data_IF_278479638163
#
_entry.id   IF_278479638163
#
_cell.length_a   1.000
_cell.length_b   1.000
_cell.length_c   1.000
_cell.angle_alpha   90.00
_cell.angle_beta   90.00
_cell.angle_gamma   90.00
#
_symmetry.space_group_name_H-M   'P 1'
#
loop_
_entity.id
_entity.type
_entity.pdbx_description
1 polymer ?
#
# COMPACT_ATOMS: atom_id res chain seq x y z
N UNK A 1 60.77 41.24 -14.30
CA UNK A 1 60.77 40.23 -13.52
C UNK A 1 60.42 40.42 -12.25
N UNK A 2 59.03 39.48 -11.69
CA UNK A 2 58.67 39.38 -10.01
C UNK A 2 58.06 38.34 -10.10
N UNK A 3 58.72 38.08 -8.91
CA UNK A 3 58.05 36.33 -8.98
C UNK A 3 56.21 36.29 -8.16
N UNK A 4 55.42 35.09 -8.68
CA UNK A 4 54.54 34.86 -8.23
C UNK A 4 54.17 34.48 -6.91
N UNK A 5 53.30 35.02 -6.13
CA UNK A 5 52.96 34.68 -4.86
C UNK A 5 51.69 33.58 -4.77
N UNK A 6 52.15 32.77 -4.44
CA UNK A 6 51.28 31.23 -4.00
C UNK A 6 51.02 31.74 -2.64
N UNK A 7 49.47 31.91 -2.76
CA UNK A 7 48.37 31.44 -1.83
C UNK A 7 47.64 30.45 -0.93
N UNK A 8 48.51 30.43 0.47
CA UNK A 8 48.66 29.10 1.59
C UNK A 8 47.20 29.44 1.93
N UNK A 9 46.19 28.60 1.41
CA UNK A 9 45.13 28.43 2.60
C UNK A 9 45.71 27.23 4.15
N UNK A 10 45.90 27.97 4.85
CA UNK A 10 45.84 27.91 6.36
C UNK A 10 44.57 26.87 6.92
N UNK A 11 44.11 25.64 6.47
CA UNK A 11 43.33 25.18 8.23
C UNK A 11 43.55 25.12 9.29
N UNK A 12 43.03 25.86 9.76
CA UNK A 12 42.88 26.27 11.32
C UNK A 12 42.05 25.11 11.78
N UNK A 13 43.10 23.94 12.65
CA UNK A 13 42.29 23.14 13.44
C UNK A 13 41.87 24.00 14.66
N UNK A 14 40.50 24.15 14.78
CA UNK A 14 40.02 24.28 16.02
C UNK A 14 39.92 23.37 17.29
N UNK A 15 40.74 23.44 18.15
CA UNK A 15 40.59 22.72 19.10
C UNK A 15 39.33 22.92 20.49
N UNK A 16 38.31 22.01 19.64
CA UNK A 16 37.13 22.55 20.86
C UNK A 16 37.69 21.73 22.05
N UNK A 17 37.74 22.68 23.08
CA UNK A 17 38.24 22.09 24.72
C UNK A 17 36.56 21.66 25.33
N UNK A 18 37.24 20.31 25.87
CA UNK A 18 36.28 19.88 26.80
C UNK A 18 34.56 20.38 27.46
N UNK A 19 33.36 19.93 26.51
CA UNK A 19 32.41 20.06 26.89
C UNK A 19 32.15 18.57 28.06
N UNK A 20 31.71 19.03 29.03
CA UNK A 20 31.73 18.27 29.94
C UNK A 20 30.85 16.78 29.71
N UNK A 21 31.43 15.50 29.76
CA UNK A 21 31.05 14.40 29.24
C UNK A 21 29.24 14.09 30.84
N UNK A 22 28.19 14.72 29.77
CA UNK A 22 27.26 14.15 30.50
C UNK A 22 26.95 12.81 30.47
N UNK A 23 26.14 12.27 31.44
CA UNK A 23 25.94 10.97 31.59
C UNK A 23 25.03 10.43 30.64
N UNK A 24 25.97 9.69 29.83
CA UNK A 24 25.21 8.62 29.01
C UNK A 24 23.86 8.62 29.19
N UNK A 25 22.51 8.44 28.34
CA UNK A 25 21.52 8.20 29.05
C UNK A 25 21.18 6.44 29.77
N UNK A 26 21.30 6.26 30.38
CA UNK A 26 21.18 4.68 30.85
C UNK A 26 20.39 4.08 29.79
N UNK A 27 21.22 3.07 28.95
CA UNK A 27 20.62 2.35 28.00
C UNK A 27 19.40 1.88 28.49
N UNK A 28 18.52 1.76 27.78
CA UNK A 28 17.11 0.99 28.05
C UNK A 28 17.20 -0.19 27.21
N UNK A 29 17.89 -0.91 28.13
CA UNK A 29 17.34 -2.37 27.86
C UNK A 29 16.40 -2.46 27.23
N UNK A 30 16.93 -2.48 25.90
CA UNK A 30 15.46 -3.42 25.12
C UNK A 30 15.25 -4.60 25.79
N UNK A 31 13.87 -5.00 26.77
CA UNK A 31 13.65 -6.27 26.67
C UNK A 31 13.03 -6.83 25.38
N UNK A 32 13.69 -7.18 24.80
CA UNK A 32 13.05 -8.28 23.69
C UNK A 32 11.87 -8.28 23.63
N UNK A 33 11.48 -7.81 22.36
CA UNK A 33 9.94 -7.93 22.46
C UNK A 33 9.30 -9.14 22.72
N UNK A 34 8.86 -9.27 23.29
CA UNK A 34 7.86 -11.07 23.50
C UNK A 34 7.78 -11.58 21.79
N UNK A 35 8.31 -12.47 21.80
CA UNK A 35 8.14 -13.67 20.79
C UNK A 35 6.53 -14.10 20.79
N UNK A 36 6.35 -13.40 19.67
CA UNK A 36 4.88 -13.87 19.55
C UNK A 36 4.62 -15.27 18.96
N UNK A 37 4.47 -16.02 19.44
CA UNK A 37 4.40 -17.22 18.54
C UNK A 37 3.25 -17.75 18.02
N UNK A 38 3.13 -18.06 17.14
CA UNK A 38 2.18 -19.05 16.13
C UNK A 38 2.92 -19.25 14.55
N UNK A 39 1.94 -20.74 14.52
CA UNK A 39 2.44 -21.06 13.54
C UNK A 39 1.42 -20.42 12.34
N UNK A 40 2.07 -20.18 10.67
CA UNK A 40 1.38 -19.70 9.82
C UNK A 40 0.87 -20.98 8.93
N UNK A 41 0.88 -22.38 9.88
CA UNK A 41 -0.23 -23.44 9.34
C UNK A 41 -1.34 -22.96 10.10
N UNK A 42 -1.53 -22.13 10.47
CA UNK A 42 -3.39 -22.54 11.36
C UNK A 42 -3.74 -21.54 10.23
N UNK A 43 -3.87 -21.11 9.14
CA UNK A 43 -4.46 -20.48 7.87
C UNK A 43 -5.67 -21.26 7.66
N UNK A 44 -5.17 -22.79 7.38
CA UNK A 44 -6.06 -24.02 7.05
C UNK A 44 -6.15 -24.96 8.38
N UNK A 45 -5.99 -24.75 8.94
CA UNK A 45 -6.35 -25.06 10.23
C UNK A 45 -7.93 -26.16 10.48
N UNK A 46 -8.43 -26.80 10.26
CA UNK A 46 -9.86 -28.12 10.55
C UNK A 46 -10.26 -27.46 9.13
N UNK A 47 -9.62 -27.02 8.23
CA UNK A 47 -10.20 -26.63 6.43
C UNK A 47 -9.99 -28.05 5.90
N UNK A 48 -10.55 -28.80 5.33
CA UNK A 48 -10.61 -29.93 4.42
C UNK A 48 -11.19 -29.56 3.28
N UNK A 49 -12.22 -29.01 2.85
CA UNK A 49 -13.21 -28.65 1.79
C UNK A 49 -13.21 -27.35 1.46
N UNK A 50 -13.39 -26.49 0.26
CA UNK A 50 -14.00 -25.45 -0.28
C UNK A 50 -15.00 -24.71 0.79
N UNK A 51 -15.97 -26.02 0.97
CA UNK A 51 -16.85 -25.21 1.85
C UNK A 51 -15.93 -25.38 3.17
N UNK A 52 -15.65 -25.53 4.12
CA UNK A 52 -14.89 -25.56 4.93
C UNK A 52 -14.00 -24.00 5.22
N UNK A 53 -13.25 -23.66 3.81
CA UNK A 53 -12.84 -22.56 3.64
C UNK A 53 -13.80 -21.51 3.31
N UNK A 54 -15.10 -21.49 2.78
CA UNK A 54 -15.75 -20.34 2.91
C UNK A 54 -16.15 -19.86 3.96
N UNK A 55 -16.41 -20.97 4.55
CA UNK A 55 -17.06 -20.50 5.95
C UNK A 55 -15.58 -20.20 7.16
N UNK A 56 -14.75 -20.65 6.89
CA UNK A 56 -13.29 -19.69 7.66
C UNK A 56 -13.33 -18.69 7.10
N UNK A 57 -13.39 -18.12 5.93
CA UNK A 57 -12.97 -17.03 5.24
C UNK A 57 -14.16 -15.86 5.97
N UNK A 58 -15.35 -16.34 6.13
CA UNK A 58 -16.50 -15.42 6.72
C UNK A 58 -16.00 -15.17 8.38
N UNK A 59 -15.13 -15.67 9.01
CA UNK A 59 -14.73 -15.58 10.07
C UNK A 59 -13.62 -14.63 9.94
N UNK A 60 -12.73 -14.71 9.02
CA UNK A 60 -11.67 -13.76 8.89
C UNK A 60 -11.80 -12.79 8.21
N UNK A 61 -13.04 -12.23 7.61
CA UNK A 61 -13.48 -11.02 7.39
C UNK A 61 -13.95 -10.44 8.25
N UNK A 62 -15.03 -11.19 9.52
CA UNK A 62 -15.33 -10.26 10.39
C UNK A 62 -14.28 -9.76 11.50
N UNK A 63 -12.99 -10.73 11.50
CA UNK A 63 -11.66 -9.87 12.21
C UNK A 63 -10.98 -9.12 11.98
N UNK A 64 -11.07 -9.31 10.50
CA UNK A 64 -10.30 -8.32 9.23
C UNK A 64 -11.18 -6.94 9.82
N UNK A 65 -12.50 -7.19 9.82
CA UNK A 65 -13.54 -5.37 9.80
C UNK A 65 -13.16 -5.25 11.14
N UNK A 66 -12.92 -6.03 12.00
CA UNK A 66 -12.73 -5.94 13.58
C UNK A 66 -11.32 -5.25 14.24
N UNK A 67 -9.94 -5.69 13.21
CA UNK A 67 -8.95 -4.92 13.58
C UNK A 67 -9.20 -3.49 12.59
N UNK A 68 -9.94 -3.23 11.54
CA UNK A 68 -9.96 -2.06 11.03
C UNK A 68 -11.14 -0.94 11.82
N UNK A 69 -11.58 -1.64 12.72
CA UNK A 69 -12.84 -0.74 13.60
C UNK A 69 -14.27 0.00 12.55
N UNK A 70 -13.93 -1.41 11.50
CA UNK A 70 -15.04 -0.44 9.99
C UNK A 70 -16.45 0.01 11.14
N UNK A 71 -16.69 -0.73 11.81
CA UNK A 71 -18.20 -0.39 12.82
C UNK A 71 -17.97 1.35 12.64
N UNK A 72 -16.89 1.95 13.14
CA UNK A 72 -16.44 3.12 13.30
C UNK A 72 -16.29 3.89 12.68
N UNK A 73 -16.85 3.64 11.09
CA UNK A 73 -16.42 4.46 9.94
C UNK A 73 -17.57 5.63 9.72
N UNK A 74 -17.27 6.92 9.69
CA UNK A 74 -18.95 7.11 9.42
C UNK A 74 -19.20 7.28 8.03
N UNK A 75 -20.76 7.51 7.72
CA UNK A 75 -21.97 7.19 6.94
C UNK A 75 -21.22 8.12 5.61
N UNK A 76 -21.43 7.34 4.34
CA UNK A 76 -20.55 7.63 3.30
C UNK A 76 -21.35 8.33 2.70
N UNK A 77 -20.58 9.59 2.43
CA UNK A 77 -21.47 11.15 1.76
C UNK A 77 -21.64 10.50 0.08
N UNK A 78 -22.76 11.64 -0.33
CA UNK A 78 -22.30 11.92 -1.95
C UNK A 78 -21.02 12.19 -2.24
N UNK A 79 -20.65 11.72 -3.32
CA UNK A 79 -18.94 11.89 -3.70
C UNK A 79 -18.95 12.82 -4.51
N UNK A 80 -19.91 14.24 -4.84
CA UNK A 80 -19.44 15.04 -5.46
C UNK A 80 -18.04 15.38 -5.86
N UNK A 81 -17.83 14.50 -7.08
CA UNK A 81 -16.27 15.03 -7.87
C UNK A 81 -16.34 16.26 -8.04
N UNK A 82 -15.35 17.08 -7.83
CA UNK A 82 -14.79 18.35 -8.04
C UNK A 82 -13.58 18.28 -9.28
N UNK A 83 -13.49 18.84 -10.16
CA UNK A 83 -11.96 18.98 -11.26
C UNK A 83 -11.64 20.68 -11.23
N UNK A 84 -10.70 20.29 -9.97
CA UNK A 84 -9.66 21.74 -9.97
C UNK A 84 -8.93 22.22 -11.42
N UNK A 85 -8.41 21.11 -12.13
CA UNK A 85 -6.91 21.20 -12.83
C UNK A 85 -7.60 20.13 -13.81
N UNK A 86 -6.89 20.33 -14.96
CA UNK A 86 -6.92 19.51 -16.35
C UNK A 86 -6.00 19.99 -17.15
N UNK A 87 -5.15 18.97 -17.33
CA UNK A 87 -3.76 19.07 -18.79
C UNK A 87 -3.64 17.90 -19.01
N UNK A 88 -3.05 18.30 -20.55
CA UNK A 88 -3.26 17.08 -21.35
C UNK A 88 -1.67 16.44 -21.51
N UNK A 89 -0.97 15.36 -21.38
CA UNK A 89 0.08 14.90 -21.00
C UNK A 89 0.55 14.27 -22.47
N UNK A 90 1.50 14.96 -22.98
CA UNK A 90 2.63 14.51 -24.39
C UNK A 90 1.39 14.07 -24.96
N UNK A 91 0.08 14.85 -25.51
CA UNK A 91 -0.73 14.16 -26.23
C UNK A 91 -1.31 12.74 -26.06
N UNK A 92 -1.03 12.19 -24.89
CA UNK A 92 -1.24 10.49 -24.11
C UNK A 92 -2.08 10.59 -23.63
N UNK A 93 -2.43 11.44 -22.57
CA UNK A 93 -3.35 11.18 -21.65
C UNK A 93 -3.98 12.72 -21.18
N UNK A 94 -5.09 13.10 -20.56
CA UNK A 94 -5.21 13.94 -19.76
C UNK A 94 -5.28 13.52 -18.22
N UNK A 95 -4.28 14.30 -17.42
CA UNK A 95 -4.18 14.55 -16.20
C UNK A 95 -5.52 15.69 -14.96
N UNK A 96 -6.30 15.13 -14.24
CA UNK A 96 -6.71 16.58 -13.89
C UNK A 96 -6.14 16.02 -12.12
N UNK A 97 -6.63 17.34 -11.16
CA UNK A 97 -6.62 17.62 -10.35
C UNK A 97 -8.05 17.79 -9.58
N UNK A 98 -8.29 16.77 -9.22
CA UNK A 98 -9.66 16.14 -8.67
C UNK A 98 -10.02 15.98 -6.69
N UNK A 99 -11.03 16.57 -6.34
CA UNK A 99 -11.42 16.20 -5.22
C UNK A 99 -13.02 15.15 -5.12
N UNK A 100 -13.37 15.13 -4.00
CA UNK A 100 -14.36 14.16 -3.54
C UNK A 100 -15.01 14.29 -2.22
N UNK A 101 -16.09 13.95 -1.58
CA UNK A 101 -16.15 13.49 0.13
C UNK A 101 -15.66 12.27 -0.29
N UNK A 102 -15.47 12.23 1.74
CA UNK A 102 -14.55 10.94 1.57
C UNK A 102 -15.38 11.02 3.08
N UNK A 103 -15.81 12.25 3.65
CA UNK A 103 -16.53 12.48 5.19
C UNK A 103 -17.84 13.83 4.89
N UNK A 104 -18.63 14.03 6.19
CA UNK A 104 -19.69 15.01 5.59
C UNK A 104 -19.05 16.25 5.25
N UNK A 105 -17.50 16.45 6.14
CA UNK A 105 -16.69 17.62 6.34
C UNK A 105 -15.55 17.63 5.64
N UNK A 106 -14.96 16.55 5.34
CA UNK A 106 -13.37 15.79 4.61
C UNK A 106 -13.75 15.64 3.18
N UNK A 107 -13.26 16.14 2.47
CA UNK A 107 -12.85 15.54 1.12
C UNK A 107 -11.29 14.98 0.87
N UNK A 108 -10.85 14.13 0.05
CA UNK A 108 -9.91 13.73 -0.87
C UNK A 108 -9.59 14.22 -1.76
N UNK A 109 -8.26 14.70 -2.25
CA UNK A 109 -7.19 14.79 -3.32
C UNK A 109 -6.86 13.96 -4.26
N UNK A 110 -6.98 14.12 -5.35
CA UNK A 110 -6.76 12.63 -5.96
C UNK A 110 -5.95 13.73 -7.49
N UNK A 111 -5.01 12.54 -8.10
CA UNK A 111 -4.95 12.96 -9.65
C UNK A 111 -5.89 11.16 -10.47
N UNK A 112 -6.19 12.47 -11.50
CA UNK A 112 -7.05 11.20 -12.10
C UNK A 112 -6.38 11.23 -13.92
N UNK A 113 -6.05 10.14 -14.17
CA UNK A 113 -5.82 10.15 -15.55
C UNK A 113 -6.42 9.43 -16.65
N UNK A 114 -6.55 10.02 -17.62
CA UNK A 114 -7.51 9.41 -18.39
C UNK A 114 -7.04 9.53 -19.96
N UNK A 115 -6.75 8.29 -20.70
CA UNK A 115 -6.22 8.09 -21.64
C UNK A 115 -7.02 9.19 -22.93
N UNK A 116 -6.08 9.70 -23.46
CA UNK A 116 -6.98 10.43 -24.72
C UNK A 116 -7.90 9.36 -25.95
N UNK A 117 -6.82 8.29 -25.81
CA UNK A 117 -7.44 7.71 -27.01
C UNK A 117 -7.80 5.92 -26.07
N UNK A 118 -9.09 5.82 -26.09
CA UNK A 118 -9.84 4.82 -25.79
C UNK A 118 -10.63 4.02 -27.20
N UNK A 119 -10.44 2.52 -26.52
CA UNK A 119 -11.61 1.92 -27.67
C UNK A 119 -12.85 1.32 -26.31
N UNK A 120 -13.52 1.75 -26.56
CA UNK A 120 -14.65 1.45 -25.39
C UNK A 120 -14.11 1.93 -24.03
N UNK A 121 -14.41 1.21 -23.32
CA UNK A 121 -14.20 1.54 -21.63
C UNK A 121 -12.83 0.91 -21.33
N UNK A 122 -12.43 1.64 -20.66
CA UNK A 122 -10.64 0.73 -19.78
C UNK A 122 -10.95 0.74 -18.63
N UNK A 123 -10.18 -0.07 -18.01
CA UNK A 123 -9.80 -0.76 -16.68
C UNK A 123 -9.62 0.04 -16.13
N UNK A 124 -9.84 0.37 -14.55
CA UNK A 124 -9.58 1.29 -13.81
C UNK A 124 -8.51 0.68 -12.79
N UNK A 125 -7.45 1.78 -12.53
CA UNK A 125 -6.35 1.94 -11.66
C UNK A 125 -6.63 2.30 -10.25
N UNK A 126 -6.71 2.00 -9.25
CA UNK A 126 -6.36 2.62 -7.78
C UNK A 126 -4.51 2.65 -7.77
N UNK A 127 -4.12 3.70 -7.53
CA UNK A 127 -2.45 3.65 -7.51
C UNK A 127 -1.92 4.70 -6.29
N UNK A 128 -1.54 3.62 -5.51
CA UNK A 128 -1.48 4.17 -4.16
C UNK A 128 0.76 4.52 -3.66
N UNK A 129 0.15 6.03 -3.19
CA UNK A 129 1.67 6.54 -3.35
C UNK A 129 2.16 5.70 -1.60
N UNK A 130 3.68 5.31 -1.26
CA UNK A 130 4.51 4.94 0.10
C UNK A 130 4.22 6.17 0.66
N UNK A 131 5.00 5.89 1.54
CA UNK A 131 4.88 7.49 3.07
C UNK A 131 6.42 8.38 2.00
N UNK A 132 5.35 9.42 1.78
CA UNK A 132 5.85 10.56 0.95
C UNK A 132 4.96 11.93 1.24
N UNK A 133 5.30 12.88 1.76
CA UNK A 133 4.66 14.64 2.07
C UNK A 133 3.77 14.91 1.09
N UNK A 134 4.26 15.16 -0.03
CA UNK A 134 3.70 15.31 -1.50
C UNK A 134 2.47 14.39 -2.07
N UNK A 135 2.29 13.34 -1.06
CA UNK A 135 1.53 12.30 -1.32
C UNK A 135 1.68 11.72 -3.09
N UNK A 136 0.26 12.18 -3.61
CA UNK A 136 0.07 11.66 -5.01
C UNK A 136 1.19 12.34 -6.35
N UNK A 137 1.37 13.17 -5.84
CA UNK A 137 2.53 13.41 -6.76
C UNK A 137 3.47 12.81 -7.51
N UNK A 138 3.59 11.77 -6.27
CA UNK A 138 4.87 10.89 -6.50
C UNK A 138 4.12 9.67 -7.46
N UNK A 139 2.73 9.50 -7.30
CA UNK A 139 2.37 8.58 -8.60
C UNK A 139 1.83 9.46 -9.71
N UNK A 140 1.91 10.49 -9.79
CA UNK A 140 1.46 11.17 -10.50
C UNK A 140 2.38 11.08 -11.84
N UNK A 141 3.85 10.94 -11.04
CA UNK A 141 5.01 11.64 -11.93
C UNK A 141 5.57 13.00 -12.16
N UNK A 142 5.33 13.44 -11.06
CA UNK A 142 5.77 15.19 -10.86
C UNK A 142 6.83 15.67 -10.09
N UNK A 143 7.27 14.63 -9.42
CA UNK A 143 8.73 14.37 -8.69
C UNK A 143 9.64 13.67 -9.58
N UNK A 144 11.17 13.99 -9.32
CA UNK A 144 12.05 13.50 -9.90
C UNK A 144 12.30 11.95 -9.62
N UNK A 145 10.96 10.94 -9.46
CA UNK A 145 11.59 9.40 -9.63
C UNK A 145 10.48 8.67 -9.93
N UNK A 146 11.09 8.73 -11.66
CA UNK A 146 9.64 8.26 -11.93
C UNK A 146 9.48 6.81 -12.15
N UNK A 147 10.31 5.73 -10.92
CA UNK A 147 10.31 4.48 -11.01
C UNK A 147 8.50 4.35 -10.09
N UNK A 148 8.18 5.23 -9.48
CA UNK A 148 6.66 5.27 -8.79
C UNK A 148 5.94 5.89 -9.66
N UNK A 149 6.35 6.37 -10.61
CA UNK A 149 4.90 7.19 -11.57
C UNK A 149 3.55 6.12 -12.69
N UNK A 150 3.23 5.78 -11.47
CA UNK A 150 2.16 4.67 -11.81
C UNK A 150 1.19 5.27 -12.66
N UNK A 151 0.80 6.67 -11.98
CA UNK A 151 -0.50 7.20 -12.61
C UNK A 151 0.25 7.41 -14.30
N UNK A 152 1.13 8.16 -14.18
CA UNK A 152 1.69 8.51 -16.06
C UNK A 152 1.71 6.91 -16.68
N UNK A 153 2.59 6.02 -16.29
CA UNK A 153 2.70 4.93 -17.02
C UNK A 153 1.46 4.01 -17.11
N UNK A 154 0.71 4.12 -16.53
CA UNK A 154 -0.48 3.01 -16.95
C UNK A 154 -1.62 4.15 -17.84
N UNK A 155 -1.64 5.04 -17.79
CA UNK A 155 -3.03 6.16 -18.27
C UNK A 155 -2.19 5.87 -19.77
N UNK A 156 -0.76 6.10 -20.04
CA UNK A 156 0.11 5.56 -21.40
C UNK A 156 -0.26 4.20 -21.84
N UNK A 157 -0.82 3.33 -21.25
CA UNK A 157 -0.72 2.15 -21.26
C UNK A 157 -2.52 1.63 -21.27
N UNK A 158 -3.14 2.73 -21.94
CA UNK A 158 -4.83 3.09 -21.82
C UNK A 158 -5.52 2.40 -20.45
N UNK A 159 -5.12 2.68 -18.87
CA UNK A 159 -5.85 2.48 -18.09
C UNK A 159 -6.20 3.77 -17.63
N UNK A 160 -7.55 4.25 -17.03
CA UNK A 160 -8.09 4.85 -16.32
C UNK A 160 -7.35 5.05 -15.04
N UNK A 161 -6.49 6.16 -14.66
CA UNK A 161 -6.21 5.78 -12.80
C UNK A 161 -6.61 6.85 -12.14
N UNK A 162 -6.60 6.65 -11.00
CA UNK A 162 -6.98 7.84 -9.89
C UNK A 162 -5.50 7.63 -8.96
N UNK A 163 -4.95 8.18 -8.73
CA UNK A 163 -3.58 8.40 -7.70
C UNK A 163 -4.03 9.42 -6.25
N UNK A 164 -4.88 8.75 -5.53
CA UNK A 164 -5.45 9.93 -4.14
C UNK A 164 -4.51 10.00 -3.08
N UNK A 165 -4.66 11.25 -2.16
CA UNK A 165 -3.46 11.53 -1.30
C UNK A 165 -4.14 10.59 0.00
N UNK A 166 -2.83 10.27 0.73
CA UNK A 166 -3.60 9.57 2.37
C UNK A 166 -3.73 11.03 2.98
N UNK A 167 -4.59 10.49 3.90
CA UNK A 167 -5.27 11.30 4.47
C UNK A 167 -4.51 12.32 5.24
N UNK A 168 -3.13 12.07 5.47
CA UNK A 168 -2.57 12.92 6.19
C UNK A 168 -0.89 13.11 5.21
N UNK A 169 -1.17 13.23 4.44
CA UNK A 169 -0.30 13.67 3.14
C UNK A 169 -0.72 14.33 2.27
N UNK A 170 0.42 15.31 1.30
CA UNK A 170 -0.43 15.83 0.03
C UNK A 170 -1.77 16.91 0.13
N UNK A 171 -2.55 17.46 -0.15
CA UNK A 171 -2.98 18.08 0.67
C UNK A 171 -3.76 18.47 1.84
N UNK A 172 -3.71 17.44 2.31
CA UNK A 172 -4.21 17.07 3.72
C UNK A 172 -3.23 16.94 4.84
N UNK A 173 -2.12 17.03 4.53
CA UNK A 173 -1.38 17.34 5.81
C UNK A 173 -1.79 18.29 7.05
N UNK A 174 -1.72 17.84 8.09
CA UNK A 174 -2.52 18.28 9.23
C UNK A 174 -0.75 19.19 9.49
N UNK A 175 -1.49 20.96 10.31
CA UNK A 175 -0.67 21.29 10.97
C UNK A 175 0.63 20.82 12.00
N UNK A 176 0.69 19.27 12.30
CA UNK A 176 0.91 19.08 12.95
C UNK A 176 2.43 18.83 12.07
N UNK A 177 1.86 18.46 10.84
CA UNK A 177 3.21 17.63 9.56
C UNK A 177 2.64 16.59 9.10
N UNK A 178 2.85 15.98 8.26
CA UNK A 178 3.17 15.22 7.54
C UNK A 178 2.70 13.84 8.31
N UNK A 179 1.96 12.70 7.61
CA UNK A 179 1.94 11.59 8.62
C UNK A 179 1.29 11.76 10.46
N UNK A 180 1.24 12.71 10.60
CA UNK A 180 0.73 12.84 12.01
C UNK A 180 -0.42 13.17 11.98
N UNK A 181 -1.38 11.16 12.73
CA UNK A 181 -2.86 11.25 13.29
C UNK A 181 -3.35 11.48 14.06
N UNK A 182 -2.86 12.61 15.23
CA UNK A 182 -3.18 13.01 16.63
C UNK A 182 -4.60 13.88 16.29
N UNK A 183 -4.75 14.34 15.31
CA UNK A 183 -6.51 15.15 14.71
C UNK A 183 -7.16 14.17 14.66
N UNK A 184 -6.53 13.35 14.01
CA UNK A 184 -7.55 11.76 13.37
C UNK A 184 -8.18 11.32 14.66
N UNK A 185 -7.31 10.78 15.61
CA UNK A 185 -7.56 10.22 16.37
C UNK A 185 -8.59 11.07 17.44
N UNK A 186 -8.64 12.45 17.67
CA UNK A 186 -9.23 13.54 17.98
C UNK A 186 -10.57 13.54 17.73
N UNK A 187 -11.14 13.36 16.26
CA UNK A 187 -11.94 13.36 15.67
C UNK A 187 -13.29 11.72 15.45
N UNK A 188 -11.96 10.85 15.29
CA UNK A 188 -12.41 9.79 15.25
C UNK A 188 -11.76 8.11 16.71
N UNK A 189 -11.86 8.57 17.98
CA UNK A 189 -10.78 7.96 18.88
C UNK A 189 -11.31 6.57 18.93
N UNK A 190 -11.64 5.91 18.74
CA UNK A 190 -12.29 4.24 18.26
C UNK A 190 -12.09 3.55 16.40
N UNK A 191 -11.55 4.92 15.78
CA UNK A 191 -11.77 4.17 14.50
C UNK A 191 -10.10 4.07 14.13
N UNK A 192 -9.79 3.03 13.31
CA UNK A 192 -7.93 2.83 12.91
C UNK A 192 -8.18 3.80 12.12
N UNK A 193 -6.95 3.97 11.88
CA UNK A 193 -6.18 4.87 10.60
C UNK A 193 -6.25 4.11 9.39
N UNK A 194 -5.50 2.64 9.79
CA UNK A 194 -5.94 1.71 8.46
C UNK A 194 -7.16 1.84 8.17
N UNK A 195 -7.92 2.01 8.90
CA UNK A 195 -9.32 1.68 8.76
C UNK A 195 -9.83 2.85 7.82
N UNK A 196 -9.86 3.92 8.46
CA UNK A 196 -9.59 5.52 7.43
C UNK A 196 -9.03 5.23 5.93
N UNK A 197 -7.89 4.94 5.82
CA UNK A 197 -7.27 4.97 4.38
C UNK A 197 -7.98 3.46 3.77
N UNK A 198 -8.38 2.56 4.50
CA UNK A 198 -9.06 1.42 3.60
C UNK A 198 -10.24 1.84 2.77
N UNK A 199 -10.86 2.64 3.86
CA UNK A 199 -12.24 3.16 3.62
C UNK A 199 -12.26 4.14 2.39
N UNK A 200 -10.88 5.46 2.53
CA UNK A 200 -11.29 6.21 1.16
C UNK A 200 -10.73 5.46 -0.27
N UNK A 201 -10.08 4.30 0.40
CA UNK A 201 -9.05 4.12 -0.94
C UNK A 201 -10.59 3.07 -1.63
N UNK A 202 -11.46 2.74 -1.07
CA UNK A 202 -12.76 2.07 -1.46
C UNK A 202 -13.76 3.30 -1.94
N UNK A 203 -13.48 4.23 -1.65
CA UNK A 203 -14.23 6.00 -2.30
C UNK A 203 -13.75 5.91 -3.14
N UNK A 204 -12.17 5.75 -3.64
CA UNK A 204 -11.56 6.46 -5.16
C UNK A 204 -11.65 5.23 -6.14
N UNK A 205 -12.45 3.98 -5.75
CA UNK A 205 -13.49 2.73 -6.46
C UNK A 205 -14.78 3.54 -6.99
N UNK A 206 -15.24 3.88 -6.10
CA UNK A 206 -16.48 4.94 -6.29
C UNK A 206 -16.62 6.11 -7.51
N UNK A 207 -15.27 6.73 -7.22
CA UNK A 207 -15.14 7.79 -8.74
C UNK A 207 -14.68 7.11 -9.68
N UNK A 208 -14.24 6.07 -10.14
CA UNK A 208 -13.74 5.49 -11.28
C UNK A 208 -14.82 4.52 -11.85
N UNK A 209 -15.36 4.48 -11.08
CA UNK A 209 -16.98 3.15 -11.43
C UNK A 209 -17.39 4.93 -11.79
N UNK A 210 -17.87 6.06 -11.26
CA UNK A 210 -18.56 7.37 -11.42
C UNK A 210 -18.21 7.68 -13.03
N UNK A 211 -17.14 7.40 -13.89
CA UNK A 211 -17.12 7.65 -15.15
C UNK A 211 -17.07 6.81 -15.84
N UNK A 212 -17.71 7.58 -17.42
CA UNK A 212 -18.32 6.81 -18.54
C UNK A 212 -17.08 6.01 -19.47
N UNK A 213 -15.83 6.29 -18.90
CA UNK A 213 -13.95 5.82 -19.91
C UNK A 213 -14.39 4.30 -18.57
N UNK A 214 -14.73 4.39 -18.08
CA UNK A 214 -14.38 2.96 -16.79
C UNK A 214 -15.16 1.73 -16.83
N UNK A 215 -14.32 0.63 -16.98
CA UNK A 215 -15.12 -0.47 -17.25
C UNK A 215 -15.36 -0.69 -15.47
N UNK A 216 -16.25 -1.17 -14.68
CA UNK A 216 -17.00 -0.61 -13.51
C UNK A 216 -15.84 -2.67 -12.97
N UNK A 217 -16.30 -3.39 -13.69
CA UNK A 217 -15.75 -4.95 -14.08
C UNK A 217 -14.14 -5.67 -13.75
N UNK A 218 -13.97 -3.79 -14.31
CA UNK A 218 -12.22 -3.72 -14.52
C UNK A 218 -11.05 -3.39 -13.51
N UNK A 219 -11.55 -3.67 -12.51
CA UNK A 219 -10.65 -2.41 -11.05
C UNK A 219 -9.69 -3.25 -10.71
N UNK A 220 -8.67 -2.59 -10.56
CA UNK A 220 -7.03 -2.90 -10.09
C UNK A 220 -6.85 -2.03 -8.96
N UNK A 221 -5.86 -2.22 -8.08
CA UNK A 221 -5.33 -1.81 -7.41
C UNK A 221 -3.58 -1.93 -7.22
N UNK A 222 -2.86 -1.04 -7.00
CA UNK A 222 -1.71 -1.24 -6.86
C UNK A 222 -0.46 -0.28 -6.11
N UNK A 223 0.05 -0.29 -5.60
CA UNK A 223 1.21 0.32 -4.61
C UNK A 223 2.70 -0.02 -4.42
N UNK A 224 3.39 1.08 -3.59
CA UNK A 224 4.66 0.55 -2.89
C UNK A 224 4.53 1.29 -1.57
N UNK A 225 4.90 0.35 -0.45
CA UNK A 225 5.27 0.80 0.87
C UNK A 225 4.39 0.70 1.49
N UNK A 226 4.00 1.96 2.18
CA UNK A 226 2.54 2.45 2.70
C UNK A 226 1.60 2.32 1.65
N UNK A 227 1.44 2.27 -0.07
CA UNK A 227 0.69 2.32 -0.66
C UNK A 227 0.25 0.69 -0.95
N UNK A 228 1.58 -0.03 -0.89
CA UNK A 228 1.52 -1.63 -0.95
C UNK A 228 0.80 -2.21 0.27
N UNK A 229 0.67 -1.72 1.01
CA UNK A 229 0.19 -1.47 2.43
C UNK A 229 -1.49 -1.49 2.34
N UNK A 230 -1.96 -0.60 1.78
CA UNK A 230 -2.90 -0.09 1.27
C UNK A 230 -3.57 -0.31 0.08
N UNK A 231 -2.91 -1.06 -0.81
CA UNK A 231 -3.53 -2.12 -1.54
C UNK A 231 -3.74 -3.38 -0.97
N UNK A 232 -2.98 -4.55 -0.51
CA UNK A 232 -3.55 -5.69 0.53
C UNK A 232 -5.05 -5.31 1.03
N UNK A 233 -5.01 -4.14 1.70
CA UNK A 233 -6.31 -4.00 3.08
C UNK A 233 -7.55 -3.59 1.75
N UNK A 234 -7.24 -2.90 0.92
CA UNK A 234 -8.09 -2.62 -0.25
C UNK A 234 -8.55 -3.67 -0.68
N UNK A 235 -7.71 -4.61 -1.49
CA UNK A 235 -8.16 -5.38 -2.10
C UNK A 235 -9.08 -6.72 -1.11
N UNK A 236 -8.61 -6.65 -0.05
CA UNK A 236 -9.35 -8.01 0.90
C UNK A 236 -10.74 -7.16 1.53
N UNK A 237 -10.63 -5.82 1.45
CA UNK A 237 -11.87 -5.12 2.24
C UNK A 237 -12.75 -4.92 0.96
N UNK A 238 -12.83 -4.66 -0.23
CA UNK A 238 -13.60 -4.52 -1.70
C UNK A 238 -13.51 -5.39 -2.92
N UNK A 239 -14.49 -6.20 -3.00
CA UNK A 239 -14.59 -7.11 -3.82
C UNK A 239 -14.59 -6.71 -5.46
N UNK A 240 -14.66 -5.54 -5.75
CA UNK A 240 -14.43 -4.92 -6.98
C UNK A 240 -12.95 -4.73 -7.34
N UNK A 241 -11.79 -4.89 -6.52
CA UNK A 241 -10.31 -5.27 -6.92
C UNK A 241 -10.13 -6.49 -7.08
N UNK A 242 -9.86 -6.36 -8.60
CA UNK A 242 -9.86 -8.07 -9.35
C UNK A 242 -8.30 -8.11 -9.69
N UNK A 243 -7.74 -7.34 -9.71
CA UNK A 243 -6.21 -7.67 -9.70
C UNK A 243 -5.57 -6.78 -8.93
N UNK A 244 -4.63 -6.99 -7.94
CA UNK A 244 -3.92 -6.37 -7.08
C UNK A 244 -2.49 -6.83 -6.93
N UNK A 245 -1.60 -5.55 -6.70
CA UNK A 245 -0.31 -5.73 -7.36
C UNK A 245 0.96 -5.10 -5.65
N UNK A 246 1.00 -5.38 -5.13
CA UNK A 246 1.55 -4.63 -3.51
C UNK A 246 3.20 -4.86 -4.23
N UNK A 247 4.06 -3.93 -4.26
CA UNK A 247 5.42 -3.46 -3.59
C UNK A 247 5.82 -3.92 -2.51
N UNK A 248 6.76 -4.34 -1.74
CA UNK A 248 6.96 -4.05 -0.88
C UNK A 248 6.15 -3.52 0.40
N UNK A 249 5.20 -4.20 0.57
CA UNK A 249 4.01 -3.90 1.53
C UNK A 249 3.63 -5.15 2.08
N UNK A 250 4.00 -6.46 1.86
CA UNK A 250 3.75 -7.17 2.69
C UNK A 250 4.04 -7.36 3.94
N UNK A 251 3.90 -7.39 5.07
CA UNK A 251 3.82 -7.69 6.12
C UNK A 251 3.88 -8.54 7.36
N UNK A 252 3.74 -8.72 8.58
CA UNK A 252 3.33 -9.82 9.68
C UNK A 252 3.09 -8.98 10.71
N UNK A 253 1.95 -9.16 11.51
CA UNK A 253 2.33 -8.45 12.82
C UNK A 253 2.94 -9.63 13.91
N UNK A 254 2.73 -10.87 13.77
CA UNK A 254 3.08 -12.35 14.47
C UNK A 254 4.96 -12.17 13.75
N UNK A 255 5.46 -12.96 14.80
CA UNK A 255 6.85 -12.82 14.30
C UNK A 255 7.85 -11.16 13.85
N UNK A 256 7.77 -10.52 14.11
CA UNK A 256 7.65 -8.92 14.06
C UNK A 256 8.78 -8.92 14.73
N UNK A 257 9.82 -8.42 14.44
CA UNK A 257 10.84 -8.18 15.63
C UNK A 257 10.64 -6.94 16.47
N UNK A 258 9.27 -5.87 16.09
CA UNK A 258 9.17 -4.70 16.88
C UNK A 258 7.50 -4.34 16.82
N UNK A 259 6.73 -4.22 17.84
CA UNK A 259 5.59 -4.07 18.03
C UNK A 259 5.37 -2.39 17.45
N UNK A 260 6.27 -1.61 17.32
CA UNK A 260 6.29 -0.03 16.82
C UNK A 260 5.89 -0.27 15.37
N UNK A 261 6.20 -1.03 14.40
CA UNK A 261 5.87 -1.50 12.91
C UNK A 261 4.48 -0.94 12.93
N UNK A 262 3.23 -1.22 14.13
CA UNK A 262 1.75 -1.93 13.63
C UNK A 262 0.90 -0.97 14.78
N UNK A 263 1.72 -1.10 16.04
CA UNK A 263 1.00 -0.73 17.05
C UNK A 263 2.23 0.34 17.93
N UNK A 264 2.68 1.72 16.88
CA UNK A 264 3.46 2.82 17.31
C UNK A 264 2.45 3.48 18.00
N UNK A 265 2.61 4.39 18.91
CA UNK A 265 2.22 5.20 19.66
C UNK A 265 2.09 7.22 19.54
N UNK A 266 3.24 7.29 18.57
CA UNK A 266 3.48 8.79 18.16
C UNK A 266 3.39 8.47 16.68
N UNK A 267 3.69 9.71 16.19
CA UNK A 267 3.13 9.36 14.43
C UNK A 267 2.13 9.39 13.95
N UNK A 268 2.63 8.07 12.80
CA UNK A 268 1.78 7.72 11.81
C UNK A 268 1.19 6.32 12.67
N UNK A 269 -0.06 6.58 13.50
CA UNK A 269 -0.49 5.61 14.77
C UNK A 269 -1.53 4.76 13.73
N UNK A 270 -1.25 3.13 13.10
CA UNK A 270 -2.28 2.60 12.62
C UNK A 270 -3.41 1.88 13.47
N UNK A 271 -2.95 0.93 14.57
CA UNK A 271 -3.93 0.60 15.31
C UNK A 271 -3.91 0.92 16.69
N UNK A 272 -3.97 1.61 17.51
CA UNK A 272 -3.91 2.10 18.93
C UNK A 272 -4.51 1.39 19.67
N UNK A 273 -5.39 0.25 19.22
CA UNK A 273 -6.17 -0.71 19.98
C UNK A 273 -5.93 -1.83 20.41
N UNK A 274 -4.62 -2.07 19.62
CA UNK A 274 -4.25 -3.77 19.52
C UNK A 274 -3.01 -3.52 20.28
N UNK A 275 -2.34 -2.46 20.63
CA UNK A 275 -0.93 -1.72 21.12
C UNK A 275 -0.78 -2.52 22.39
N UNK A 276 -1.84 -2.64 23.28
CA UNK A 276 -1.65 -3.37 24.65
C UNK A 276 -1.34 -4.67 24.54
N UNK A 277 -2.32 -5.41 24.01
CA UNK A 277 -2.45 -6.61 23.60
C UNK A 277 -0.58 -7.10 22.98
N UNK A 278 -0.26 -6.32 22.36
CA UNK A 278 0.85 -6.86 21.36
C UNK A 278 1.75 -6.24 22.25
N UNK A 279 2.32 -5.96 23.66
CA UNK A 279 3.33 -5.49 24.47
C UNK A 279 2.92 -6.71 25.24
N UNK A 280 1.79 -7.36 25.63
CA UNK A 280 1.59 -8.56 26.63
C UNK A 280 2.19 -9.92 25.88
N UNK A 281 2.55 -9.81 24.38
CA UNK A 281 2.87 -10.66 23.72
C UNK A 281 1.10 -11.43 22.98
N UNK A 282 0.39 -11.11 23.37
CA UNK A 282 -0.84 -11.36 22.61
C UNK A 282 -1.02 -11.12 21.09
N UNK A 283 -1.77 -11.88 20.52
CA UNK A 283 -2.07 -12.15 19.03
C UNK A 283 -2.98 -10.91 18.60
N UNK A 284 -2.70 -10.39 17.36
CA UNK A 284 -3.90 -9.61 16.99
C UNK A 284 -5.34 -10.45 16.48
N UNK A 285 -6.46 -9.85 16.12
CA UNK A 285 -7.37 -11.05 16.12
C UNK A 285 -7.07 -11.39 14.48
N UNK A 286 -6.73 -10.75 14.00
CA UNK A 286 -6.33 -11.70 12.21
C UNK A 286 -4.24 -10.86 12.01
N UNK A 287 -3.85 -11.89 11.29
CA UNK A 287 -2.73 -11.42 10.83
C UNK A 287 -2.31 -11.33 9.22
N UNK A 288 -1.41 -10.86 8.46
CA UNK A 288 -1.65 -10.44 7.00
C UNK A 288 -1.53 -12.19 5.84
N UNK A 289 -1.22 -13.39 6.38
CA UNK A 289 -1.52 -14.17 5.64
C UNK A 289 -2.99 -14.37 5.42
N UNK A 290 -3.68 -14.38 6.55
CA UNK A 290 -5.18 -14.36 6.45
C UNK A 290 -5.84 -13.14 5.87
N UNK A 291 -5.34 -11.99 5.69
CA UNK A 291 -6.38 -10.85 5.33
C UNK A 291 -5.82 -11.17 3.38
N UNK A 292 -4.52 -11.43 3.18
CA UNK A 292 -3.79 -11.90 2.01
C UNK A 292 -5.18 -13.00 1.20
N UNK A 293 -4.91 -13.91 2.26
CA UNK A 293 -5.78 -15.35 1.66
C UNK A 293 -7.56 -14.51 1.76
N UNK A 294 -8.27 -13.33 2.01
CA UNK A 294 -8.97 -13.13 1.64
C UNK A 294 -9.59 -12.51 -0.04
N UNK A 295 -8.06 -11.89 -0.28
CA UNK A 295 -8.43 -11.66 -1.62
C UNK A 295 -8.43 -12.91 -2.74
N UNK A 296 -7.99 -14.14 -2.53
CA UNK A 296 -8.43 -15.53 -3.24
C UNK A 296 -10.14 -15.50 -3.43
N UNK A 297 -10.44 -15.86 -4.66
CA UNK A 297 -9.33 -16.34 -5.64
C UNK A 297 -9.11 -14.91 -7.12
N UNK A 298 -9.01 -14.22 -6.61
CA UNK A 298 -9.06 -13.01 -7.33
C UNK A 298 -7.55 -12.80 -7.42
N UNK A 299 -6.77 -11.99 -7.66
CA UNK A 299 -5.56 -11.53 -8.96
C UNK A 299 -4.38 -11.37 -7.81
N UNK A 300 -3.59 -11.95 -7.16
CA UNK A 300 -3.01 -10.83 -6.03
C UNK A 300 -1.44 -11.34 -6.26
N UNK A 301 -0.70 -10.63 -6.56
CA UNK A 301 1.17 -10.44 -6.80
C UNK A 301 2.03 -9.24 -5.46
N UNK A 302 2.60 -10.08 -5.23
CA UNK A 302 3.27 -9.77 -3.83
C UNK A 302 5.24 -9.79 -4.59
N UNK A 303 5.49 -8.19 -4.35
CA UNK A 303 7.31 -8.01 -4.57
C UNK A 303 7.93 -7.43 -3.40
N UNK A 304 8.83 -8.05 -3.55
CA UNK A 304 9.84 -7.53 -2.75
C UNK A 304 11.48 -7.66 -2.68
N UNK A 305 12.26 -7.07 -1.83
CA UNK A 305 13.61 -6.96 -2.09
C UNK A 305 14.14 -7.73 -0.83
N UNK A 306 15.12 -8.89 -0.79
CA UNK A 306 15.59 -9.40 0.19
C UNK A 306 15.98 -8.29 1.10
N UNK A 307 17.11 -7.22 0.84
CA UNK A 307 17.57 -6.62 1.44
C UNK A 307 16.64 -5.62 2.14
N UNK A 308 15.54 -5.40 1.84
CA UNK A 308 14.57 -4.66 2.41
C UNK A 308 14.18 -4.68 3.70
N UNK A 309 14.29 -3.79 4.44
CA UNK A 309 14.30 -4.04 6.21
C UNK A 309 15.36 -4.95 6.55
N UNK A 310 15.27 -6.25 8.06
CA UNK A 310 15.94 -6.87 8.63
C UNK A 310 15.79 -8.07 7.89
N UNK A 311 16.81 -9.22 7.93
CA UNK A 311 17.12 -10.00 6.63
C UNK A 311 15.99 -11.09 7.39
N UNK A 312 15.60 -11.52 8.55
CA UNK A 312 14.92 -12.18 9.37
C UNK A 312 13.42 -12.24 8.64
N UNK A 313 13.23 -11.07 8.95
CA UNK A 313 11.86 -10.47 8.43
C UNK A 313 11.63 -10.85 6.63
N UNK A 314 12.51 -10.89 5.94
CA UNK A 314 12.10 -11.55 4.61
C UNK A 314 11.90 -12.69 4.92
N UNK A 315 12.49 -14.18 5.25
CA UNK A 315 12.34 -15.10 5.53
C UNK A 315 11.17 -15.47 5.84
N UNK A 316 10.73 -14.91 7.07
CA UNK A 316 9.12 -14.99 7.55
C UNK A 316 8.23 -14.69 6.56
N UNK A 317 8.46 -13.71 6.40
CA UNK A 317 7.63 -13.09 4.60
C UNK A 317 7.03 -14.25 3.66
N UNK A 318 8.54 -14.68 2.84
CA UNK A 318 8.00 -16.37 2.14
C UNK A 318 7.42 -16.51 3.03
N UNK A 319 7.62 -17.37 4.09
CA UNK A 319 6.56 -18.56 4.27
C UNK A 319 5.57 -17.90 4.47
N UNK A 320 5.43 -17.17 5.04
CA UNK A 320 4.05 -16.60 4.81
C UNK A 320 3.47 -16.26 3.67
N UNK A 321 3.85 -16.00 2.62
CA UNK A 321 3.18 -16.24 1.35
C UNK A 321 3.07 -17.58 0.67
N UNK A 322 3.68 -18.23 1.26
CA UNK A 322 3.57 -19.53 0.60
C UNK A 322 2.24 -20.33 0.96
N UNK A 323 1.63 -20.01 2.14
CA UNK A 323 0.78 -20.58 3.10
C UNK A 323 -0.71 -19.41 2.12
N UNK A 324 -0.51 -18.52 1.72
CA UNK A 324 -1.23 -18.06 1.26
C UNK A 324 -1.72 -18.74 -0.08
N UNK A 325 -0.25 -19.33 -0.86
CA UNK A 325 -0.43 -20.43 -2.04
C UNK A 325 -1.29 -21.24 -1.35
N UNK A 326 -1.22 -21.73 -0.68
CA UNK A 326 -2.38 -22.95 -0.39
C UNK A 326 -3.81 -22.91 -0.45
N UNK A 327 -3.94 -21.79 -0.27
CA UNK A 327 -5.78 -21.32 -0.48
C UNK A 327 -6.26 -20.86 -1.57
N UNK A 328 -4.76 -20.67 -2.64
CA UNK A 328 -5.41 -19.96 -3.75
C UNK A 328 -5.22 -21.44 -4.80
N UNK A 329 -4.38 -22.59 -4.15
CA UNK A 329 -4.04 -23.90 -4.63
C UNK A 329 -6.07 -24.80 -4.66
N UNK A 330 -6.44 -24.63 -2.87
CA UNK A 330 -7.76 -24.88 -2.73
C UNK A 330 -8.84 -24.31 -3.29
N UNK A 331 -8.98 -22.85 -3.55
CA UNK A 331 -9.66 -22.52 -4.60
C UNK A 331 -9.79 -22.49 -6.18
N UNK A 332 -8.89 -23.68 -6.14
CA UNK A 332 -8.35 -23.62 -8.27
C UNK A 332 -7.78 -22.33 -8.53
N UNK A 333 -7.59 -22.06 -8.57
CA UNK A 333 -6.94 -20.58 -9.10
C UNK A 333 -5.37 -20.22 -8.89
N UNK A 334 -4.36 -21.07 -8.57
CA UNK A 334 -2.76 -20.92 -8.34
C UNK A 334 -2.02 -20.08 -9.20
N UNK A 335 -2.72 -19.74 -10.30
CA UNK A 335 -2.25 -19.19 -11.33
C UNK A 335 -2.83 -17.15 -11.01
N UNK A 336 -3.66 -16.88 -9.84
CA UNK A 336 -4.28 -15.76 -9.95
C UNK A 336 -3.19 -15.26 -8.37
N UNK A 337 -2.42 -16.05 -7.83
CA UNK A 337 -1.26 -16.03 -6.63
C UNK A 337 0.15 -16.01 -7.52
N UNK A 338 1.00 -14.77 -7.06
CA UNK A 338 2.38 -14.83 -7.59
C UNK A 338 3.28 -14.34 -6.61
N UNK A 339 4.42 -14.18 -6.23
CA UNK A 339 5.15 -13.51 -5.18
C UNK A 339 6.56 -13.02 -6.16
N UNK A 340 7.17 -12.36 -6.13
CA UNK A 340 8.53 -12.19 -6.76
C UNK A 340 9.49 -11.58 -5.50
N UNK A 341 10.66 -12.16 -5.24
CA UNK A 341 11.55 -11.74 -4.57
C UNK A 341 13.06 -11.31 -5.20
N UNK A 342 13.40 -9.83 -5.02
CA UNK A 342 14.60 -9.50 -5.86
C UNK A 342 15.66 -9.02 -5.09
N UNK A 343 17.16 -9.06 -5.29
CA UNK A 343 18.36 -8.81 -4.49
C UNK A 343 18.08 -7.55 -4.20
N UNK A 344 17.35 -6.50 -4.27
CA UNK A 344 17.55 -5.14 -3.80
C UNK A 344 16.82 -4.72 -2.83
N UNK A 345 16.84 -3.55 -1.83
CA UNK A 345 16.47 -3.20 -0.75
C UNK A 345 14.89 -2.43 -1.12
N UNK A 346 14.41 -1.47 0.17
CA UNK A 346 13.21 -1.18 0.00
C UNK A 346 12.87 -0.21 -1.70
N UNK A 347 13.00 -0.81 -2.90
CA UNK A 347 12.60 0.07 -4.25
C UNK A 347 11.41 -0.60 -4.88
N UNK A 348 11.70 -0.15 -6.26
CA UNK A 348 10.72 -0.38 -6.95
C UNK A 348 11.39 -0.31 -7.87
N UNK A 349 11.86 -1.74 -8.01
CA UNK A 349 12.95 -1.64 -9.11
C UNK A 349 12.30 -1.83 -10.63
N UNK A 350 13.14 -1.86 -11.77
CA UNK A 350 13.01 -2.22 -13.14
C UNK A 350 11.96 -2.92 -13.63
N UNK A 351 12.40 -4.40 -13.10
CA UNK A 351 12.05 -5.68 -13.45
C UNK A 351 10.66 -5.87 -12.45
N UNK A 352 10.46 -5.38 -11.62
CA UNK A 352 9.36 -5.82 -10.62
C UNK A 352 8.23 -4.56 -10.97
N UNK A 353 8.49 -3.58 -11.59
CA UNK A 353 7.43 -2.35 -12.34
C UNK A 353 7.09 -3.25 -13.91
N UNK A 354 7.54 -3.68 -14.26
CA UNK A 354 7.34 -4.56 -15.96
C UNK A 354 6.83 -6.05 -15.38
N UNK A 355 6.64 -6.24 -14.56
CA UNK A 355 5.93 -7.65 -13.34
C UNK A 355 4.54 -7.20 -12.75
N UNK A 356 5.12 -5.90 -12.31
CA UNK A 356 3.17 -5.24 -12.06
C UNK A 356 2.61 -4.74 -13.38
N UNK A 357 3.06 -4.56 -14.08
CA UNK A 357 2.06 -4.02 -15.16
C UNK A 357 1.84 -5.11 -16.39
N UNK A 358 2.29 -6.07 -16.54
CA UNK A 358 2.14 -7.56 -17.34
C UNK A 358 0.74 -8.48 -16.48
N UNK A 359 1.38 -8.17 -15.29
CA UNK A 359 0.07 -8.62 -13.96
C UNK A 359 -1.23 -8.08 -13.89
N UNK A 360 -1.08 -6.37 -14.66
CA UNK A 360 -2.29 -5.71 -14.83
C UNK A 360 -3.17 -5.97 -15.84
N UNK A 361 -2.15 -6.26 -17.15
CA UNK A 361 -2.82 -6.49 -18.60
C UNK A 361 -3.10 -7.89 -18.48
N UNK A 362 -2.65 -8.82 -17.71
CA UNK A 362 -3.26 -10.55 -18.15
C UNK A 362 -4.71 -10.22 -17.44
N UNK A 363 -5.06 -9.43 -16.07
CA UNK A 363 -6.18 -9.97 -14.94
C UNK A 363 -7.30 -8.94 -15.70
N UNK A 364 -6.47 -8.15 -16.31
CA UNK A 364 -7.86 -6.83 -16.19
C UNK A 364 -8.26 -6.44 -18.14
N UNK A 365 -6.89 -6.64 -18.76
CA UNK A 365 -7.36 -6.42 -20.02
C UNK A 365 -7.98 -7.71 -20.74
N UNK A 366 -8.68 -7.42 -21.57
CA UNK A 366 -9.18 -9.21 -22.93
C UNK A 366 -7.52 -9.67 -23.17
N UNK A 367 -7.91 -11.03 -23.03
CA UNK A 367 -6.53 -11.80 -24.02
C UNK A 367 -6.29 -11.09 -25.04
N UNK A 368 -4.91 -10.64 -25.72
CA UNK A 368 -4.57 -10.20 -26.60
C UNK A 368 -4.87 -11.52 -27.90
N UNK A 369 -5.43 -10.99 -29.48
CA UNK A 369 -5.39 -11.95 -30.15
C UNK A 369 -4.37 -13.14 -30.54
N UNK A 370 -3.01 -12.85 -30.53
CA UNK A 370 -1.92 -13.05 -30.39
C UNK A 370 -1.57 -14.55 -29.33
N UNK A 371 -1.95 -13.88 -27.82
CA UNK A 371 -2.54 -15.11 -26.68
C UNK A 371 -3.32 -16.34 -26.55
N UNK A 372 -4.03 -15.83 -27.12
CA UNK A 372 -5.73 -16.77 -27.95
C UNK A 372 -4.89 -18.04 -28.50
N UNK A 373 -4.12 -17.71 -29.20
CA UNK A 373 -3.61 -18.79 -30.50
C UNK A 373 -2.60 -19.70 -29.42
N UNK A 374 -2.21 -19.19 -28.71
CA UNK A 374 -0.47 -20.14 -27.69
C UNK A 374 -1.90 -20.97 -26.87
N UNK A 375 -2.65 -20.89 -26.46
CA UNK A 375 -3.80 -21.82 -25.42
C UNK A 375 -4.08 -22.84 -25.90
N UNK A 376 -4.29 -22.91 -27.33
CA UNK A 376 -4.91 -23.53 -28.51
C UNK A 376 -4.62 -24.70 -29.00
N UNK A 377 -2.92 -24.97 -28.50
CA UNK A 377 -1.91 -25.66 -29.23
C UNK A 377 -1.41 -26.41 -28.01
#
# INVERSE_FOLDING_TARGET
MKPSSALAVAFGIVLLTDLALGETPPERKRSDPPVIQSSWDDLLEGVETLEDWRKHREVLKTRFLELLRDDQKPEKPPLELEVHESVTVDGAYTRKLVSYNVEADERAHAYLGIPLKLEGKAPGIVALHGTFPKGKERAAGLVDNPDKAYLDHLSRRGYVVIAPDHFVAGHRIPPEGPYETGRFHQKHPEWTAVGKFTYEHSIAIDVLQSLDEVDPERIGALGHSLGGHGTIFLAAYDERVKAAACNCGASFFRHNPTVEAWARDHWYVYFKHIRPGLLEGNLPPIDFHEIMALIAPRAMLDLSGLNDGIPLTQRQRILMLMKVMDVYELEKAPQNFAFYVHGRGHSVAHESRQLIYAWMDTHLKPPSATETRLVTE
#
